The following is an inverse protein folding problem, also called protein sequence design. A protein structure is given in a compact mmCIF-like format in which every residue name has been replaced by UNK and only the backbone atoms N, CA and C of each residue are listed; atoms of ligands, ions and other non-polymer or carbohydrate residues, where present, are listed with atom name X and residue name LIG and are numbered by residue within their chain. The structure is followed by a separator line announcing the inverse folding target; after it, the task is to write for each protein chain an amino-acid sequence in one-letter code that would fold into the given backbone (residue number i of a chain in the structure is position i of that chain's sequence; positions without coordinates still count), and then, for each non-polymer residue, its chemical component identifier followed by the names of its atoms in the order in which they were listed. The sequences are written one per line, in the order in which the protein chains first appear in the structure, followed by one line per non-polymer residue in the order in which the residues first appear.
data_IF_282549068392
#
_entry.id   IF_282549068392
#
_cell.length_a   1.000
_cell.length_b   1.000
_cell.length_c   1.000
_cell.angle_alpha   90.00
_cell.angle_beta   90.00
_cell.angle_gamma   90.00
#
_symmetry.space_group_name_H-M   'P 1'
#
loop_
_entity.id
_entity.type
_entity.pdbx_description
1 polymer ?
#
# COMPACT_ATOMS: atom_id res chain seq x y z
N UNK A 1 -13.62 1.29 -32.03
CA UNK A 1 -12.97 0.91 -31.27
C UNK A 1 -13.60 2.09 -29.98
N UNK A 2 -14.84 1.79 -28.90
CA UNK A 2 -14.78 2.19 -27.89
C UNK A 2 -14.01 3.05 -27.00
N UNK A 3 -13.86 4.22 -26.43
CA UNK A 3 -13.24 4.77 -25.88
C UNK A 3 -14.64 5.09 -24.43
N UNK A 4 -14.58 3.84 -23.60
CA UNK A 4 -15.45 4.48 -22.41
C UNK A 4 -15.53 5.91 -21.97
N UNK A 5 -16.18 6.54 -21.99
CA UNK A 5 -15.83 7.78 -21.16
C UNK A 5 -17.27 7.53 -19.89
N UNK A 6 -16.41 7.84 -18.87
CA UNK A 6 -17.21 7.94 -17.94
C UNK A 6 -17.29 9.26 -16.86
N UNK A 7 -18.31 9.40 -16.26
CA UNK A 7 -19.17 10.39 -15.93
C UNK A 7 -18.41 11.52 -15.12
N UNK A 8 -19.00 13.09 -15.58
CA UNK A 8 -18.78 14.05 -15.12
C UNK A 8 -18.17 14.38 -13.77
N UNK A 9 -17.05 15.36 -13.46
CA UNK A 9 -16.91 15.97 -11.77
C UNK A 9 -18.43 16.49 -10.99
N UNK A 10 -18.42 16.44 -10.03
CA UNK A 10 -18.69 16.74 -9.20
C UNK A 10 -18.39 17.65 -8.78
N UNK A 11 -19.08 19.26 -9.12
CA UNK A 11 -18.38 20.57 -8.68
C UNK A 11 -18.32 20.45 -7.19
N UNK A 12 -17.58 20.85 -6.81
CA UNK A 12 -17.41 21.79 -5.35
C UNK A 12 -16.88 22.56 -5.35
N UNK A 13 -17.73 23.85 -4.70
CA UNK A 13 -17.48 24.99 -4.78
C UNK A 13 -16.03 25.53 -3.81
N UNK A 14 -15.54 26.81 -4.53
CA UNK A 14 -14.50 27.29 -3.39
C UNK A 14 -14.17 26.68 -1.92
N UNK A 15 -13.15 25.65 -1.90
CA UNK A 15 -12.16 25.39 -1.14
C UNK A 15 -11.06 24.12 -1.34
N UNK A 16 -10.18 23.93 -0.24
CA UNK A 16 -8.79 22.77 -0.54
C UNK A 16 -9.73 22.03 -1.29
N UNK A 17 -9.88 20.94 -2.30
CA UNK A 17 -10.28 19.61 -2.43
C UNK A 17 -10.30 19.14 -1.53
N UNK A 18 -11.23 18.20 -1.03
CA UNK A 18 -11.36 17.10 -0.61
C UNK A 18 -10.95 15.92 -1.05
N UNK A 19 -9.56 15.83 -0.97
CA UNK A 19 -9.45 14.51 -1.56
C UNK A 19 -10.26 13.56 -0.97
N UNK A 20 -10.98 13.03 -1.24
CA UNK A 20 -11.53 11.27 -0.89
C UNK A 20 -10.38 10.57 -1.29
N UNK A 21 -9.76 9.75 -0.59
CA UNK A 21 -8.40 8.69 -0.87
C UNK A 21 -9.59 7.65 -1.71
N UNK A 22 -9.77 7.85 -2.92
CA UNK A 22 -10.06 6.41 -3.44
C UNK A 22 -9.49 5.23 -2.88
N UNK A 23 -10.56 4.20 -2.36
CA UNK A 23 -9.90 3.41 -1.37
C UNK A 23 -8.56 2.22 -2.33
N UNK A 24 -7.27 3.22 -1.12
CA UNK A 24 -6.06 2.76 -1.89
C UNK A 24 -5.48 2.43 -0.77
N UNK A 25 -5.99 0.89 -0.69
CA UNK A 25 -5.94 -0.36 -0.14
C UNK A 25 -4.99 -1.23 -0.96
N UNK A 26 -3.91 -0.57 -0.82
CA UNK A 26 -2.67 -1.47 -1.46
C UNK A 26 -1.50 -0.94 -0.74
N UNK A 27 -0.48 -2.06 -0.68
CA UNK A 27 0.97 -2.21 -0.16
C UNK A 27 1.37 -0.88 -0.13
N UNK A 28 1.45 -0.27 -1.14
CA UNK A 28 1.91 0.89 -1.48
C UNK A 28 1.24 2.07 -1.03
N UNK A 29 0.55 2.63 -0.74
CA UNK A 29 -0.36 3.26 -0.30
C UNK A 29 -0.15 3.46 1.64
N UNK A 30 -0.07 2.60 1.89
CA UNK A 30 0.21 2.02 3.65
C UNK A 30 1.30 1.90 3.55
N UNK A 31 2.55 1.61 3.12
CA UNK A 31 3.53 1.84 3.11
C UNK A 31 4.28 3.97 2.90
N UNK A 32 3.24 4.26 1.82
CA UNK A 32 3.37 5.46 2.07
C UNK A 32 2.85 6.75 3.05
N UNK A 33 2.09 6.03 3.33
CA UNK A 33 1.05 6.69 4.76
C UNK A 33 2.07 6.85 5.79
N UNK A 34 2.63 5.27 5.64
CA UNK A 34 3.94 5.86 7.08
C UNK A 34 5.12 5.87 7.13
N UNK A 35 5.38 6.49 5.73
CA UNK A 35 6.91 7.11 5.69
C UNK A 35 6.32 8.80 6.08
N UNK A 36 5.23 9.13 5.36
CA UNK A 36 4.72 10.32 5.82
C UNK A 36 4.78 10.48 7.22
N UNK A 37 4.13 9.33 8.11
CA UNK A 37 4.31 9.69 9.11
C UNK A 37 5.64 9.69 9.96
N UNK A 38 5.98 8.78 9.77
CA UNK A 38 7.09 8.88 10.45
C UNK A 38 8.65 9.85 10.11
N UNK A 39 7.80 11.35 9.08
CA UNK A 39 8.84 11.76 8.69
C UNK A 39 9.75 11.38 7.66
N UNK A 40 10.06 10.00 6.83
CA UNK A 40 10.72 9.64 5.96
C UNK A 40 10.28 9.71 4.74
N UNK A 41 11.11 9.31 3.76
CA UNK A 41 11.25 9.79 2.42
C UNK A 41 11.33 8.23 1.67
N UNK A 42 10.48 7.89 0.90
CA UNK A 42 10.63 6.64 -0.09
C UNK A 42 11.56 6.04 -0.80
N UNK A 43 12.78 7.24 -0.66
CA UNK A 43 13.97 6.61 -1.69
C UNK A 43 14.78 6.06 0.05
N UNK A 44 14.47 6.16 1.26
CA UNK A 44 14.47 5.63 2.57
C UNK A 44 15.28 4.47 2.56
N UNK A 45 14.17 3.65 2.00
CA UNK A 45 13.54 2.25 1.70
C UNK A 45 15.21 1.69 0.61
N UNK A 46 15.97 2.43 0.41
CA UNK A 46 16.54 1.51 -0.52
C UNK A 46 17.79 1.12 0.19
N UNK A 47 18.38 1.82 1.48
CA UNK A 47 19.17 1.19 2.32
C UNK A 47 18.81 -0.18 2.62
N UNK A 48 17.76 -0.02 3.10
CA UNK A 48 16.50 -1.33 3.86
C UNK A 48 16.30 -2.53 2.85
N UNK A 49 16.11 -2.37 1.88
CA UNK A 49 16.32 -2.83 0.70
C UNK A 49 17.52 -3.26 0.11
N UNK A 50 18.97 -3.17 0.48
CA UNK A 50 19.73 -3.24 -0.43
C UNK A 50 19.58 -3.31 -2.11
N UNK A 51 19.49 -1.77 -2.53
CA UNK A 51 19.05 -1.62 -3.97
C UNK A 51 18.69 0.01 -4.06
N UNK A 52 19.20 0.41 -5.27
CA UNK A 52 19.06 1.85 -5.66
C UNK A 52 17.81 2.37 -5.35
N UNK A 53 17.67 3.49 -5.26
CA UNK A 53 16.84 4.37 -4.98
C UNK A 53 15.92 4.13 -6.51
N UNK A 54 16.61 4.09 -7.59
CA UNK A 54 15.34 4.09 -8.34
C UNK A 54 14.62 3.11 -8.32
N UNK A 55 15.56 1.73 -8.12
CA UNK A 55 14.55 0.63 -8.39
C UNK A 55 13.10 0.53 -7.36
N UNK A 56 13.65 1.11 -5.72
CA UNK A 56 12.58 1.67 -5.36
C UNK A 56 11.33 2.41 -5.84
N UNK A 57 11.91 3.31 -6.57
CA UNK A 57 10.82 4.20 -7.23
C UNK A 57 10.41 2.78 -8.77
N UNK A 58 10.79 2.39 -9.12
CA UNK A 58 10.62 1.10 -10.12
C UNK A 58 9.25 0.63 -9.20
N UNK A 59 9.39 -0.13 -7.95
CA UNK A 59 8.72 -0.88 -7.07
C UNK A 59 7.57 -0.42 -6.58
N UNK A 60 7.10 1.12 -6.57
CA UNK A 60 6.22 2.01 -6.35
C UNK A 60 4.99 2.06 -7.54
N UNK A 61 5.74 2.16 -8.67
CA UNK A 61 5.15 2.55 -9.64
C UNK A 61 4.82 1.23 -10.52
N UNK A 62 5.20 0.47 -10.73
CA UNK A 62 5.53 -0.52 -11.75
C UNK A 62 4.02 -1.90 -10.41
N UNK A 63 3.17 -2.08 -11.78
CA UNK A 63 1.99 -3.30 -10.98
C UNK A 63 2.49 -4.77 -11.01
N UNK A 64 3.01 -4.48 -10.01
CA UNK A 64 3.33 -6.02 -9.69
C UNK A 64 3.35 -5.74 -8.31
N UNK A 65 3.08 -7.10 -7.33
CA UNK A 65 2.79 -7.07 -6.12
C UNK A 65 4.57 -7.22 -5.47
N UNK A 66 4.28 -6.19 -4.19
CA UNK A 66 5.63 -6.15 -3.44
C UNK A 66 5.75 -7.47 -2.65
N UNK A 67 7.03 -7.44 -2.62
CA UNK A 67 7.78 -9.41 -1.67
C UNK A 67 7.79 -8.86 -0.37
N UNK A 68 6.85 -10.13 0.38
CA UNK A 68 7.06 -10.27 1.62
C UNK A 68 8.21 -9.92 2.48
N UNK A 69 9.59 -10.22 1.82
CA UNK A 69 11.00 -9.47 2.49
C UNK A 69 10.78 -7.93 2.46
N UNK A 70 10.27 -7.19 1.46
CA UNK A 70 10.08 -5.84 1.54
C UNK A 70 9.45 -4.93 2.25
N UNK A 71 7.86 -6.05 2.95
CA UNK A 71 7.15 -5.53 3.63
C UNK A 71 7.94 -5.39 5.05
N UNK A 72 8.39 -6.95 5.53
CA UNK A 72 9.17 -6.61 6.87
C UNK A 72 10.18 -5.71 7.08
N UNK A 73 11.35 -5.74 5.89
CA UNK A 73 12.32 -4.94 6.07
C UNK A 73 11.74 -3.62 6.37
N UNK A 74 10.95 -2.67 5.33
CA UNK A 74 10.37 -1.21 5.79
C UNK A 74 9.47 -1.58 6.80
N UNK A 75 9.09 -2.35 7.46
CA UNK A 75 8.22 -2.19 8.68
C UNK A 75 9.36 -2.03 9.79
N UNK A 76 10.15 -3.02 9.76
CA UNK A 76 11.73 -2.80 10.58
C UNK A 76 12.29 -1.86 10.76
N UNK A 77 12.38 -0.87 9.46
CA UNK A 77 13.04 0.22 9.14
C UNK A 77 11.87 0.98 10.23
N UNK A 78 10.53 1.19 9.73
CA UNK A 78 9.70 2.50 10.40
C UNK A 78 9.45 1.63 11.62
N UNK A 79 10.03 1.08 12.17
CA UNK A 79 9.12 0.63 13.95
C UNK A 79 7.75 0.51 13.78
N UNK A 80 7.25 0.01 12.73
CA UNK A 80 5.58 -0.61 13.19
C UNK A 80 5.89 -1.68 14.12
N UNK A 81 4.75 -1.18 14.61
CA UNK A 81 3.76 -2.52 15.68
C UNK A 81 3.32 -3.74 14.57
N UNK A 82 3.14 -4.89 15.63
CA UNK A 82 2.59 -6.26 14.78
C UNK A 82 1.19 -5.85 14.39
N UNK A 83 0.26 -5.09 14.69
CA UNK A 83 -0.77 -4.97 13.94
C UNK A 83 -0.57 -4.23 12.26
N UNK A 84 -0.18 -3.00 12.67
CA UNK A 84 0.57 -2.12 10.88
C UNK A 84 1.33 -3.28 10.01
N UNK A 85 2.02 -3.76 10.78
CA UNK A 85 2.68 -4.70 9.91
C UNK A 85 1.90 -6.30 9.80
N UNK A 86 1.35 -6.53 10.33
CA UNK A 86 -0.01 -7.23 9.96
C UNK A 86 -0.86 -7.19 8.90
N UNK A 87 -1.51 -5.72 8.41
CA UNK A 87 -2.45 -4.99 7.62
C UNK A 87 -1.45 -4.80 6.65
N UNK A 88 0.12 -4.48 6.40
CA UNK A 88 0.69 -4.69 5.09
C UNK A 88 0.63 -6.31 4.60
N UNK A 89 1.02 -7.25 5.65
CA UNK A 89 1.13 -9.03 4.89
C UNK A 89 -0.30 -9.39 4.29
N UNK A 90 -1.21 -8.46 4.75
CA UNK A 90 -2.62 -8.93 4.09
C UNK A 90 -2.77 -8.70 3.17
N UNK A 91 -2.47 -7.14 2.99
CA UNK A 91 -2.50 -6.06 1.09
C UNK A 91 -1.78 -7.00 0.48
N UNK A 92 -0.57 -7.07 1.16
CA UNK A 92 0.75 -7.61 0.16
C UNK A 92 0.41 -9.36 -0.52
N UNK A 93 -0.42 -10.10 0.56
CA UNK A 93 -1.14 -11.19 0.17
C UNK A 93 -2.11 -11.07 -1.00
N UNK A 94 -2.98 -10.18 -0.54
CA UNK A 94 -4.21 -9.92 -1.66
C UNK A 94 -3.60 -9.08 -3.00
N UNK A 95 -2.61 -8.58 -2.48
CA UNK A 95 -2.03 -8.06 -4.16
C UNK A 95 -1.38 -9.01 -4.90
N UNK A 96 -1.10 -10.26 -4.45
CA UNK A 96 -0.06 -11.30 -5.20
C UNK A 96 -1.22 -12.28 -5.39
N UNK A 97 -2.68 -12.11 -4.95
CA UNK A 97 -3.39 -12.67 -6.13
C UNK A 97 -4.23 -14.04 -4.68
N UNK A 98 -3.69 -13.86 -3.55
CA UNK A 98 -3.90 -15.12 -2.30
C UNK A 98 -5.70 -14.62 -2.04
N UNK A 99 -6.39 -15.57 -2.01
CA UNK A 99 -7.96 -15.44 -1.49
C UNK A 99 -7.96 -15.70 0.02
N UNK A 100 -7.62 -15.06 0.60
CA UNK A 100 -7.10 -14.91 2.14
C UNK A 100 -8.91 -14.54 2.80
N UNK A 101 -9.50 -15.67 3.02
CA UNK A 101 -11.41 -16.10 3.55
C UNK A 101 -11.16 -15.03 4.74
N UNK A 102 -11.71 -14.37 5.08
CA UNK A 102 -11.98 -13.67 6.32
C UNK A 102 -12.33 -14.31 7.74
N UNK A 103 -13.48 -15.20 7.09
CA UNK A 103 -14.04 -16.52 7.92
C UNK A 103 -13.14 -17.58 8.13
N UNK A 104 -12.38 -17.90 8.17
CA UNK A 104 -11.17 -18.82 7.99
C UNK A 104 -11.40 -18.81 9.84
N UNK A 105 -10.92 -17.76 10.63
CA UNK A 105 -10.96 -17.56 11.88
C UNK A 105 -12.56 -18.08 12.76
N UNK A 106 -13.23 -17.69 11.86
CA UNK A 106 -14.78 -17.89 12.69
C UNK A 106 -15.30 -19.15 12.41
N UNK A 107 -14.99 -20.09 11.57
CA UNK A 107 -15.24 -21.42 11.31
C UNK A 107 -14.06 -22.52 12.63
N UNK A 108 -13.18 -22.19 12.52
CA UNK A 108 -12.29 -23.12 13.19
C UNK A 108 -12.97 -23.64 14.88
N UNK A 109 -13.93 -22.64 15.65
CA UNK A 109 -14.31 -22.52 16.59
C UNK A 109 -15.50 -23.26 17.07
N UNK A 110 -16.37 -23.45 15.54
CA UNK A 110 -17.54 -24.01 15.77
C UNK A 110 -17.54 -25.59 15.95
#
# INVERSE_FOLDING_TARGET
MSRRQHAHNGMAAGGRPIRIPRSVDSVRAHLKRHLVEEGKRMQDLADAWGCSKHNVYDLFYRDRPISPNHIELAAKLLGLDEFDTNELRLLGAREAGWQIDPNFILETHA
#
